data_IF_173431345988
#
_entry.id   IF_173431345988
#
_cell.length_a   1.000
_cell.length_b   1.000
_cell.length_c   1.000
_cell.angle_alpha   90.00
_cell.angle_beta   90.00
_cell.angle_gamma   90.00
#
_symmetry.space_group_name_H-M   'P 1'
#
loop_
_entity.id
_entity.type
_entity.pdbx_description
1 polymer ?
#
# COMPACT_ATOMS: atom_id res chain seq x y z
N UNK A 1 0.73 3.32 17.84
CA UNK A 1 0.66 4.05 16.65
C UNK A 1 -0.42 3.62 15.82
N UNK A 2 -1.65 3.82 15.91
CA UNK A 2 -2.60 3.01 14.60
C UNK A 2 -2.43 3.07 13.31
N UNK A 3 -1.14 3.99 12.82
CA UNK A 3 -0.11 3.22 11.43
C UNK A 3 1.27 3.26 12.08
N UNK A 4 1.97 1.94 11.14
CA UNK A 4 3.14 1.36 11.09
C UNK A 4 3.51 1.22 9.75
N UNK A 5 4.59 2.00 9.30
CA UNK A 5 5.50 1.62 8.31
C UNK A 5 6.70 1.41 8.46
N UNK A 6 7.16 0.21 7.63
CA UNK A 6 7.97 -0.86 7.70
C UNK A 6 8.72 -1.26 6.43
N UNK A 7 10.04 -1.61 6.14
CA UNK A 7 10.53 -2.72 5.33
C UNK A 7 9.51 -3.68 5.78
N UNK A 8 8.85 -4.86 4.73
CA UNK A 8 9.04 -6.30 4.80
C UNK A 8 9.68 -6.95 4.44
N UNK A 9 10.43 -6.30 3.14
CA UNK A 9 11.82 -6.58 2.57
C UNK A 9 12.13 -5.29 2.06
N UNK A 10 13.92 -5.20 2.64
CA UNK A 10 14.59 -4.02 2.47
C UNK A 10 14.91 -3.31 0.95
N UNK A 11 14.24 -2.48 0.74
CA UNK A 11 14.71 -1.85 -0.40
C UNK A 11 13.53 -2.27 -1.85
N UNK A 12 12.59 -2.99 -1.18
CA UNK A 12 11.63 -3.82 -2.34
C UNK A 12 10.43 -3.40 -1.61
N UNK A 13 9.92 -3.87 -0.81
CA UNK A 13 8.53 -4.42 0.20
C UNK A 13 8.27 -3.43 1.49
N UNK A 14 7.46 -2.48 1.33
CA UNK A 14 7.12 -1.90 2.33
C UNK A 14 6.05 -2.02 2.58
N UNK A 15 5.90 -2.70 4.04
CA UNK A 15 4.68 -2.75 4.58
C UNK A 15 4.12 -1.77 5.55
N UNK A 16 2.61 -1.17 5.36
CA UNK A 16 2.05 -0.45 5.57
C UNK A 16 0.69 -1.02 6.40
N UNK A 17 0.63 -0.82 7.80
CA UNK A 17 0.30 -1.45 8.69
C UNK A 17 -0.72 -0.42 9.42
N UNK A 18 -2.07 -0.75 9.44
CA UNK A 18 -3.00 0.19 10.32
C UNK A 18 -4.07 -0.82 11.33
N UNK A 19 -4.77 0.04 12.06
CA UNK A 19 -4.74 -0.39 13.39
C UNK A 19 -5.67 0.42 14.02
N UNK A 20 -7.11 0.28 14.37
CA UNK A 20 -7.82 1.56 15.34
C UNK A 20 -7.07 1.79 16.50
N UNK A 21 -7.24 2.76 16.99
CA UNK A 21 -8.04 4.00 16.31
C UNK A 21 -7.82 4.32 15.06
N UNK A 22 -8.37 4.86 14.08
CA UNK A 22 -7.69 5.04 13.02
C UNK A 22 -8.28 6.79 12.73
N UNK A 23 -7.56 7.74 12.58
CA UNK A 23 -7.45 9.25 12.29
C UNK A 23 -6.98 9.56 10.74
N UNK A 24 -7.45 11.01 10.59
CA UNK A 24 -7.16 11.08 8.91
C UNK A 24 -5.28 11.24 9.10
N UNK A 25 -5.12 12.47 10.37
CA UNK A 25 -3.87 12.91 10.75
C UNK A 25 -3.48 11.39 10.85
N UNK A 26 -3.02 10.42 11.29
CA UNK A 26 -2.53 9.27 11.58
C UNK A 26 -2.62 8.57 9.73
N UNK A 27 -3.07 8.47 9.05
CA UNK A 27 -3.16 8.38 7.66
C UNK A 27 -2.12 9.67 7.00
N UNK A 28 -2.25 10.33 7.01
CA UNK A 28 -1.33 11.89 6.57
C UNK A 28 0.19 11.75 7.28
N UNK A 29 -0.19 11.10 8.32
CA UNK A 29 1.25 11.09 8.92
C UNK A 29 2.46 9.40 8.39
N UNK A 30 1.57 8.47 8.02
CA UNK A 30 1.80 7.51 7.49
C UNK A 30 2.12 7.83 6.19
N UNK A 31 1.55 8.34 5.27
CA UNK A 31 2.58 8.71 4.16
C UNK A 31 3.56 9.37 4.10
N UNK A 32 3.90 10.70 4.74
CA UNK A 32 5.13 11.04 5.03
C UNK A 32 5.67 9.94 5.88
N UNK A 33 5.56 8.67 6.66
CA UNK A 33 6.96 7.75 6.98
C UNK A 33 6.94 6.41 5.64
N UNK A 34 5.82 6.56 4.90
CA UNK A 34 6.39 6.05 3.30
C UNK A 34 7.38 6.65 2.41
N UNK A 35 7.12 7.78 2.24
CA UNK A 35 8.10 8.43 1.92
C UNK A 35 9.57 9.02 2.34
N UNK A 36 9.40 9.04 3.34
CA UNK A 36 10.62 9.05 4.31
C UNK A 36 11.75 7.38 4.17
N UNK A 37 10.80 6.29 4.29
CA UNK A 37 11.24 5.10 3.95
C UNK A 37 11.64 4.66 2.74
N UNK A 38 11.06 5.40 1.91
CA UNK A 38 11.63 5.47 0.28
C UNK A 38 12.40 5.72 -0.11
N UNK A 39 12.99 7.15 1.00
CA UNK A 39 13.87 8.25 0.54
C UNK A 39 15.10 7.83 -0.04
N UNK A 40 15.71 7.38 -1.41
CA UNK A 40 16.98 7.38 -1.57
C UNK A 40 16.86 5.82 -1.81
N UNK A 41 15.90 4.86 -2.10
CA UNK A 41 15.65 3.89 -2.85
C UNK A 41 15.61 4.21 -4.71
N UNK A 42 16.62 3.58 -5.45
CA UNK A 42 16.91 4.12 -6.87
C UNK A 42 15.54 2.95 -8.08
N UNK A 43 15.45 1.91 -7.10
CA UNK A 43 14.52 0.62 -7.99
C UNK A 43 13.29 1.04 -7.58
N UNK A 44 12.46 0.35 -8.11
CA UNK A 44 10.83 0.36 -7.91
C UNK A 44 10.33 -0.51 -6.92
N UNK A 45 9.79 -0.14 -6.00
CA UNK A 45 8.92 -0.49 -4.64
C UNK A 45 7.54 -0.70 -4.84
N UNK A 46 7.55 -1.66 -4.02
CA UNK A 46 5.97 -2.71 -3.87
C UNK A 46 5.81 -1.92 -2.55
N UNK A 47 4.85 -1.89 -2.62
CA UNK A 47 3.81 -2.04 -1.15
C UNK A 47 3.22 -2.94 -0.83
N UNK A 48 2.46 -3.51 0.80
CA UNK A 48 1.68 -4.42 1.27
C UNK A 48 1.05 -3.58 2.60
N UNK A 49 -0.40 -3.23 1.64
CA UNK A 49 -1.25 -1.93 2.80
C UNK A 49 -2.07 -3.35 3.35
N UNK A 50 -1.94 -3.79 5.36
CA UNK A 50 -2.74 -4.06 6.04
C UNK A 50 -3.53 -3.66 6.69
N UNK A 51 -5.04 -3.40 6.04
CA UNK A 51 -5.75 -3.01 7.39
C UNK A 51 -6.81 -3.79 7.49
N UNK A 52 -6.22 -5.33 8.17
CA UNK A 52 -7.06 -6.37 8.59
C UNK A 52 -7.68 -5.84 10.28
N UNK A 53 -7.24 -4.94 11.05
CA UNK A 53 -7.11 -4.41 12.44
C UNK A 53 -7.63 -3.04 12.60
N UNK A 54 -8.26 -2.92 11.26
CA UNK A 54 -9.47 -1.54 10.57
C UNK A 54 -10.84 -1.97 10.88
N UNK A 55 -11.77 -1.38 11.55
CA UNK A 55 -12.83 -1.45 11.48
C UNK A 55 -13.90 -0.22 10.88
N UNK A 56 -13.10 0.93 10.79
CA UNK A 56 -14.05 2.20 10.39
C UNK A 56 -12.70 3.09 10.16
N UNK A 57 -12.89 3.10 8.84
CA UNK A 57 -12.16 4.07 8.03
C UNK A 57 -12.65 5.74 8.12
N UNK A 58 -11.32 6.76 8.46
CA UNK A 58 -12.28 8.18 8.80
C UNK A 58 -12.80 8.87 7.58
N UNK A 59 -13.73 9.66 8.11
CA UNK A 59 -14.45 10.28 6.23
C UNK A 59 -13.14 11.18 6.19
N UNK A 60 -13.31 11.32 4.81
CA UNK A 60 -12.24 12.23 4.12
C UNK A 60 -10.90 11.24 3.69
N UNK A 61 -11.08 10.19 3.99
CA UNK A 61 -9.93 9.08 3.38
C UNK A 61 -9.50 9.16 1.61
N UNK A 62 -10.57 9.66 0.99
CA UNK A 62 -10.94 9.23 -0.16
C UNK A 62 -10.18 10.57 -1.26
N UNK A 63 -10.18 11.91 -0.60
CA UNK A 63 -9.81 13.28 -1.24
C UNK A 63 -8.24 12.69 -0.40
N UNK A 64 -7.97 12.39 0.70
CA UNK A 64 -6.64 12.07 0.93
C UNK A 64 -5.94 11.75 0.14
N UNK A 65 -6.06 10.10 -0.23
CA UNK A 65 -5.32 8.98 -1.34
C UNK A 65 -5.29 9.67 -2.24
N UNK A 66 -6.26 10.15 -3.01
CA UNK A 66 -5.94 11.14 -4.06
C UNK A 66 -5.53 12.49 -4.10
N UNK A 67 -5.09 13.09 -3.50
CA UNK A 67 -4.49 14.07 -3.26
C UNK A 67 -3.19 14.04 -3.16
N UNK A 68 -2.56 12.96 -2.08
CA UNK A 68 -1.28 12.58 -1.82
C UNK A 68 -1.10 11.46 -1.22
N UNK A 69 -0.62 10.85 -1.31
CA UNK A 69 0.02 9.84 0.12
C UNK A 69 0.92 8.66 -0.48
N UNK A 70 0.54 7.76 -1.78
CA UNK A 70 0.88 6.84 -2.33
C UNK A 70 1.66 7.16 -3.86
N UNK A 71 1.64 8.33 -3.84
CA UNK A 71 2.09 9.12 -5.43
C UNK A 71 3.44 9.20 -5.56
N UNK A 72 4.25 7.71 -4.42
CA UNK A 72 5.58 7.44 -5.00
C UNK A 72 6.07 7.00 -6.47
N UNK A 73 7.39 7.80 -6.86
CA UNK A 73 7.38 7.58 -8.24
C UNK A 73 8.26 6.25 -8.33
N UNK A 74 8.53 5.49 -7.31
CA UNK A 74 9.36 4.32 -7.43
C UNK A 74 8.63 3.08 -6.90
N UNK A 75 6.84 3.54 -6.73
CA UNK A 75 5.76 2.71 -5.90
C UNK A 75 5.11 2.56 -7.57
N UNK A 76 5.53 1.04 -7.63
CA UNK A 76 4.41 -0.16 -9.11
C UNK A 76 3.52 -0.29 -8.42
N UNK A 77 3.58 -1.52 -7.41
CA UNK A 77 3.02 -2.64 -7.20
C UNK A 77 2.12 -2.47 -5.66
N UNK A 78 0.77 -2.68 -5.23
CA UNK A 78 0.24 -2.54 -4.14
C UNK A 78 -0.15 -3.41 -4.10
N UNK A 79 -0.28 -4.47 -3.23
CA UNK A 79 -1.30 -5.83 -2.41
C UNK A 79 -2.27 -5.41 -1.12
N UNK A 80 -3.08 -5.33 -1.07
CA UNK A 80 -4.29 -5.33 -0.16
C UNK A 80 -4.63 -6.74 0.71
N UNK A 81 -4.43 -6.57 2.12
CA UNK A 81 -4.82 -7.57 3.27
C UNK A 81 -5.89 -7.17 3.63
N UNK A 82 -6.87 -7.45 3.95
CA UNK A 82 -8.19 -7.07 4.77
C UNK A 82 -8.94 -7.93 4.44
N UNK A 83 -10.68 -7.42 5.12
CA UNK A 83 -11.50 -8.10 4.87
C UNK A 83 -12.53 -7.09 4.62
N UNK A 84 -12.57 -5.80 3.70
CA UNK A 84 -13.84 -5.18 3.76
C UNK A 84 -13.82 -5.25 2.23
N UNK A 85 -14.73 -5.42 1.48
CA UNK A 85 -15.34 -4.83 0.47
C UNK A 85 -14.76 -3.85 -0.32
N UNK A 86 -15.11 -2.63 0.53
CA UNK A 86 -15.44 -1.42 0.14
C UNK A 86 -14.23 -0.16 0.11
N UNK A 87 -12.65 -0.92 1.12
CA UNK A 87 -11.70 -0.72 0.53
C UNK A 87 -10.65 -1.13 -0.73
N UNK A 88 -11.26 -2.21 -1.30
CA UNK A 88 -11.09 -2.72 -2.06
C UNK A 88 -11.50 -1.80 -3.15
N UNK A 89 -13.18 -1.77 -3.43
CA UNK A 89 -13.71 -0.41 -4.04
C UNK A 89 -12.54 0.67 -4.26
N UNK A 90 -12.36 1.45 -3.47
CA UNK A 90 -12.16 2.71 -3.24
C UNK A 90 -10.64 2.85 -3.76
N UNK A 91 -9.23 1.62 -3.04
CA UNK A 91 -7.96 1.41 -4.17
C UNK A 91 -8.59 0.94 -5.79
N UNK A 92 -9.60 0.13 -6.05
CA UNK A 92 -9.54 0.13 -7.47
C UNK A 92 -10.04 1.83 -8.23
N UNK A 93 -11.16 2.19 -7.71
CA UNK A 93 -11.36 3.69 -8.09
C UNK A 93 -10.43 5.06 -8.42
N UNK A 94 -9.14 4.65 -7.62
CA UNK A 94 -8.24 5.23 -7.44
C UNK A 94 -6.53 5.12 -8.26
N UNK A 95 -6.66 3.70 -7.79
CA UNK A 95 -5.43 3.12 -8.81
C UNK A 95 -5.54 2.58 -9.87
N UNK A 96 -6.26 2.49 -10.77
CA UNK A 96 -6.22 1.98 -12.02
C UNK A 96 -5.47 3.17 -13.06
N UNK A 97 -5.22 4.31 -12.38
CA UNK A 97 -4.10 5.65 -13.09
C UNK A 97 -2.88 5.61 -12.57
N UNK A 98 -2.50 4.63 -11.66
CA UNK A 98 -1.22 4.81 -10.98
C UNK A 98 -0.90 3.44 -10.88
N UNK A 99 -1.76 2.61 -10.70
CA UNK A 99 -0.71 0.72 -9.88
C UNK A 99 -1.30 0.45 -10.99
N UNK A 100 0.00 -1.14 -11.76
CA UNK A 100 -0.14 -1.74 -12.77
C UNK A 100 0.61 -3.26 -11.67
N UNK A 101 -0.50 -4.09 -11.53
CA UNK A 101 -1.75 -4.25 -11.93
C UNK A 101 -2.55 -3.86 -11.04
N UNK A 102 -4.15 -3.75 -11.28
CA UNK A 102 -4.94 -3.74 -10.01
C UNK A 102 -4.23 -4.07 -9.15
N UNK A 103 -5.25 -3.54 -7.56
CA UNK A 103 -4.46 -3.79 -6.26
C UNK A 103 -5.18 -5.49 -5.51
N UNK A 104 -5.26 -6.58 -5.64
CA UNK A 104 -5.25 -7.55 -5.00
C UNK A 104 -5.62 -7.77 -3.67
N UNK A 105 -6.88 -8.24 -3.42
CA UNK A 105 -6.79 -9.03 -1.78
C UNK A 105 -6.12 -10.00 -1.46
N UNK A 106 -5.68 -10.13 -0.28
CA UNK A 106 -4.88 -11.46 -0.10
C UNK A 106 -5.64 -11.49 1.73
N UNK A 107 -5.24 -12.97 2.04
CA UNK A 107 -5.57 -12.94 3.52
C UNK A 107 -4.50 -13.34 4.55
N UNK A 108 -3.82 -12.78 4.21
CA UNK A 108 -2.22 -12.59 5.06
C UNK A 108 -1.19 -11.68 3.69
N UNK A 109 -0.27 -11.69 4.94
CA UNK A 109 0.51 -10.15 4.41
C UNK A 109 1.64 -10.95 3.85
N UNK A 110 2.24 -12.29 4.12
CA UNK A 110 2.81 -13.56 3.34
C UNK A 110 2.53 -13.81 2.28
N UNK A 111 1.23 -14.18 1.79
CA UNK A 111 0.23 -14.21 0.71
C UNK A 111 0.77 -12.97 -0.13
N UNK A 112 0.32 -11.61 0.24
CA UNK A 112 0.54 -10.91 -0.30
C UNK A 112 1.76 -10.15 -0.87
N UNK A 113 2.89 -10.47 -0.12
CA UNK A 113 4.35 -10.63 -0.25
C UNK A 113 4.49 -12.10 -1.32
N UNK A 114 4.26 -12.94 -1.41
CA UNK A 114 4.63 -13.77 -2.57
C UNK A 114 3.68 -13.54 -4.00
N UNK A 115 2.42 -13.07 -3.93
CA UNK A 115 2.16 -12.12 -5.55
C UNK A 115 3.03 -10.99 -5.83
N UNK A 116 3.58 -9.93 -4.85
CA UNK A 116 4.28 -9.00 -5.22
C UNK A 116 5.45 -9.61 -5.98
N UNK A 117 6.12 -10.08 -5.51
CA UNK A 117 7.58 -11.05 -5.93
C UNK A 117 7.30 -12.04 -7.13
N UNK A 118 6.52 -12.25 -7.31
CA UNK A 118 5.63 -13.38 -8.61
C UNK A 118 5.56 -12.32 -9.41
N UNK A 119 5.14 -11.21 -9.43
CA UNK A 119 4.67 -10.48 -10.11
C UNK A 119 5.95 -9.56 -10.64
N UNK A 120 6.60 -8.98 -9.86
CA UNK A 120 7.57 -8.65 -10.29
C UNK A 120 9.04 -9.37 -10.57
N UNK A 121 8.80 -10.54 -11.28
CA UNK A 121 9.49 -11.43 -11.73
C UNK A 121 9.44 -11.72 -13.38
N UNK A 122 7.51 -11.55 -13.54
CA UNK A 122 7.51 -11.37 -14.10
C UNK A 122 7.65 -10.67 -15.81
N UNK A 123 7.47 -9.32 -14.84
CA UNK A 123 8.14 -8.02 -15.36
C UNK A 123 9.20 -7.63 -15.75
N UNK A 124 10.25 -8.73 -14.77
CA UNK A 124 11.78 -8.65 -15.07
C UNK A 124 11.87 -9.54 -16.43
N UNK A 125 11.21 -11.03 -16.45
CA UNK A 125 11.49 -11.41 -17.79
C UNK A 125 10.80 -10.85 -19.00
N UNK A 126 10.24 -9.98 -19.04
CA UNK A 126 9.66 -9.28 -20.10
C UNK A 126 10.55 -8.29 -21.07
N UNK A 127 11.35 -7.95 -20.22
CA UNK A 127 12.02 -6.63 -20.00
C UNK A 127 13.52 -7.99 -21.38
#
# INVERSE_FOLDING_TARGET
>A
MPVRVTWYEPDQIILYKLSDPLTLSDLEAGAVEVWALAAGVSGIVDMIFDYRAVTEFPRGMLPLMRDGSFTLPTLERVALVGNEPLVEMMFATITQSTYRPDPTVHTSVEEAADFLRRMAREDSTRE
#
